data_IF_444684348895
#
_entry.id   IF_444684348895
#
_cell.length_a   1.000
_cell.length_b   1.000
_cell.length_c   1.000
_cell.angle_alpha   90.00
_cell.angle_beta   90.00
_cell.angle_gamma   90.00
#
_symmetry.space_group_name_H-M   'P 1'
#
loop_
_entity.id
_entity.type
_entity.pdbx_description
1 polymer ?
#
# COMPACT_ATOMS: atom_id res chain seq x y z
N UNK A 1 -24.14 20.29 0.08
CA UNK A 1 -24.01 19.65 0.28
C UNK A 1 -23.44 18.72 0.43
N UNK A 2 -23.39 19.47 0.72
CA UNK A 2 -22.70 18.37 0.80
C UNK A 2 -22.72 17.57 0.84
N UNK A 3 -23.70 16.85 0.49
CA UNK A 3 -24.11 15.53 1.34
C UNK A 3 -22.39 14.98 1.55
N UNK A 4 -21.85 15.30 0.79
CA UNK A 4 -20.43 14.43 1.12
C UNK A 4 -19.83 15.20 2.13
N UNK A 5 -20.34 16.29 3.49
CA UNK A 5 -19.67 16.95 4.30
C UNK A 5 -19.94 15.87 5.36
N UNK A 6 -20.88 14.95 5.56
CA UNK A 6 -20.96 13.80 6.59
C UNK A 6 -20.40 12.49 6.22
N UNK A 7 -19.90 12.16 4.92
CA UNK A 7 -19.35 10.71 4.80
C UNK A 7 -17.80 11.14 4.81
N UNK A 8 -17.16 10.57 6.22
CA UNK A 8 -15.50 9.95 5.91
C UNK A 8 -15.04 9.62 4.75
N UNK A 9 -14.13 9.92 4.17
CA UNK A 9 -13.52 9.29 2.64
C UNK A 9 -12.69 8.50 3.74
N UNK A 10 -12.58 7.00 2.75
CA UNK A 10 -11.87 6.22 3.39
C UNK A 10 -10.26 6.50 3.76
N UNK A 11 -9.67 7.40 2.08
CA UNK A 11 -8.81 8.18 2.52
C UNK A 11 -8.21 8.92 3.61
N UNK A 12 -9.37 9.43 4.52
CA UNK A 12 -9.26 10.34 4.94
C UNK A 12 -9.29 9.81 6.63
N UNK A 13 -9.55 8.35 6.92
CA UNK A 13 -9.10 7.85 8.04
C UNK A 13 -7.78 7.55 8.32
N UNK A 14 -7.36 7.49 9.57
CA UNK A 14 -5.37 7.64 9.75
C UNK A 14 -5.34 5.96 10.03
N UNK A 15 -4.27 5.42 9.80
CA UNK A 15 -3.78 3.80 10.04
C UNK A 15 -4.10 3.80 11.68
N UNK A 16 -3.76 4.61 12.54
CA UNK A 16 -3.56 4.45 13.92
C UNK A 16 -5.15 4.80 14.41
N UNK A 17 -6.37 4.80 13.78
CA UNK A 17 -7.36 4.74 14.29
C UNK A 17 -7.78 3.21 13.73
N UNK A 18 -7.28 2.58 13.38
CA UNK A 18 -7.69 1.41 12.71
C UNK A 18 -6.45 0.51 13.53
N UNK A 19 -5.44 0.64 12.92
CA UNK A 19 -4.40 -0.36 13.53
C UNK A 19 -3.71 0.08 15.05
N UNK A 20 -4.62 -0.37 16.09
CA UNK A 20 -3.73 -0.02 17.28
C UNK A 20 -2.80 -0.97 18.30
N UNK A 21 -2.36 -2.30 17.56
CA UNK A 21 -1.68 -2.74 18.06
C UNK A 21 -0.07 -2.53 17.07
N UNK A 22 0.77 -2.25 17.57
CA UNK A 22 2.28 -2.25 17.10
C UNK A 22 2.59 -4.08 17.26
N UNK A 23 3.28 -4.38 15.58
CA UNK A 23 3.06 -5.27 15.51
C UNK A 23 5.35 -5.61 16.49
N UNK A 24 4.63 -6.97 17.13
CA UNK A 24 5.74 -7.48 17.97
C UNK A 24 5.84 -9.13 17.53
N UNK A 25 6.77 -9.75 18.69
CA UNK A 25 6.78 -11.47 18.16
C UNK A 25 6.07 -12.29 18.43
N UNK A 26 4.54 -11.27 19.45
CA UNK A 26 3.84 -11.91 20.30
C UNK A 26 2.20 -12.16 19.62
N UNK A 27 1.99 -11.14 18.73
CA UNK A 27 0.83 -10.65 18.23
C UNK A 27 0.48 -10.45 16.95
N UNK A 28 1.60 -11.23 16.14
CA UNK A 28 1.90 -11.47 14.87
C UNK A 28 0.19 -11.33 14.41
N UNK A 29 -0.68 -12.75 14.35
CA UNK A 29 -2.34 -12.79 13.64
C UNK A 29 -3.21 -11.61 14.30
N UNK A 30 -2.99 -11.17 15.11
CA UNK A 30 -3.62 -10.00 15.70
C UNK A 30 -3.73 -8.84 15.36
N UNK A 31 -2.52 -8.53 14.93
CA UNK A 31 -1.82 -7.35 14.00
C UNK A 31 -2.08 -7.48 12.71
N UNK A 32 -1.71 -8.68 12.03
CA UNK A 32 -2.23 -9.18 10.70
C UNK A 32 -3.60 -9.20 10.57
N UNK A 33 -4.27 -8.86 11.42
CA UNK A 33 -5.90 -9.30 10.66
C UNK A 33 -6.53 -7.70 10.98
N UNK A 34 -5.81 -6.94 11.62
CA UNK A 34 -6.08 -5.72 11.76
C UNK A 34 -5.70 -4.32 10.70
N UNK A 35 -4.53 -4.75 10.24
CA UNK A 35 -3.95 -4.54 8.61
C UNK A 35 -4.43 -4.82 7.75
N UNK A 36 -4.49 -6.17 7.77
CA UNK A 36 -5.20 -6.31 6.29
C UNK A 36 -6.78 -5.89 6.62
N UNK A 37 -7.69 -5.50 7.09
CA UNK A 37 -8.83 -4.78 7.47
C UNK A 37 -8.68 -3.60 7.22
N UNK A 38 -7.75 -2.96 7.51
CA UNK A 38 -7.53 -1.20 7.53
C UNK A 38 -7.09 -1.16 5.58
N UNK A 39 -6.37 -2.10 4.96
CA UNK A 39 -6.33 -2.40 3.98
C UNK A 39 -7.32 -2.40 2.96
N UNK A 40 -8.21 -3.72 3.41
CA UNK A 40 -9.24 -4.19 2.63
C UNK A 40 -10.32 -2.71 2.64
N UNK A 41 -10.51 -1.87 3.73
CA UNK A 41 -11.37 -0.95 4.05
C UNK A 41 -11.05 0.34 3.17
N UNK A 42 -9.60 0.08 2.41
CA UNK A 42 -8.87 1.43 1.75
C UNK A 42 -9.21 1.04 0.12
N UNK A 43 -9.54 -0.48 -0.49
CA UNK A 43 -9.49 -1.35 -1.54
C UNK A 43 -8.11 -1.22 -1.68
N UNK A 44 -7.28 -1.49 -0.92
CA UNK A 44 -5.64 -1.52 -1.09
C UNK A 44 -5.15 -3.01 -0.71
N UNK A 45 -5.76 -4.14 -0.40
CA UNK A 45 -5.12 -5.25 -0.36
C UNK A 45 -4.66 -5.87 -1.08
N UNK A 46 -5.44 -5.59 -2.37
CA UNK A 46 -4.47 -6.33 -3.69
C UNK A 46 -2.99 -6.00 -3.88
N UNK A 47 -2.71 -4.88 -3.12
CA UNK A 47 -1.03 -4.59 -3.48
C UNK A 47 -0.56 -5.50 -2.92
N UNK A 48 -1.06 -5.73 -1.45
CA UNK A 48 -0.17 -6.86 -0.65
C UNK A 48 -0.34 -8.19 -1.32
N UNK A 49 -1.46 -8.90 -1.72
CA UNK A 49 -1.94 -9.99 -1.83
C UNK A 49 -1.42 -10.59 -3.40
N UNK A 50 -0.86 -9.71 -4.43
CA UNK A 50 -0.62 -9.83 -5.87
C UNK A 50 -1.60 -9.44 -6.63
N UNK A 51 -3.16 -9.47 -6.06
CA UNK A 51 -4.33 -9.02 -6.55
C UNK A 51 -4.42 -8.02 -8.18
N UNK A 52 -3.27 -7.09 -7.11
CA UNK A 52 -3.17 -5.48 -7.86
C UNK A 52 -1.87 -5.63 -9.05
N UNK A 53 -1.68 -6.19 -9.69
CA UNK A 53 -0.02 -6.44 -9.94
C UNK A 53 0.51 -5.08 -10.33
N UNK A 54 2.14 -5.16 -10.05
CA UNK A 54 2.72 -3.67 -10.86
C UNK A 54 2.61 -3.27 -12.31
N UNK A 55 2.18 -2.23 -12.44
CA UNK A 55 1.99 -2.01 -14.08
C UNK A 55 3.85 -1.69 -14.98
N UNK A 56 3.75 -1.90 -16.02
CA UNK A 56 4.72 -1.78 -16.50
C UNK A 56 5.41 -0.43 -16.52
N UNK A 57 6.81 -0.54 -16.11
CA UNK A 57 7.06 1.24 -15.96
C UNK A 57 7.53 2.00 -16.93
N UNK A 58 7.53 1.17 -18.52
CA UNK A 58 7.28 1.92 -19.72
C UNK A 58 6.37 1.73 -20.30
N UNK A 59 6.04 2.15 -21.47
CA UNK A 59 4.68 1.96 -22.69
C UNK A 59 5.71 1.99 -23.75
N UNK A 60 4.99 1.56 -24.77
CA UNK A 60 5.42 2.24 -25.82
C UNK A 60 4.62 2.91 -26.66
N UNK A 61 5.09 4.13 -27.26
CA UNK A 61 3.83 5.07 -27.84
C UNK A 61 4.06 5.43 -29.58
N UNK A 62 3.53 4.73 -30.20
CA UNK A 62 3.61 4.98 -31.72
C UNK A 62 2.98 6.29 -32.23
N UNK A 63 3.91 6.60 -32.75
CA UNK A 63 3.48 8.37 -33.27
C UNK A 63 3.99 7.99 -34.92
N UNK A 64 2.71 7.64 -35.64
CA UNK A 64 3.15 7.48 -37.46
C UNK A 64 4.02 6.01 -37.65
N UNK A 65 4.89 6.00 -37.60
CA UNK A 65 5.71 4.96 -37.89
C UNK A 65 6.69 4.71 -36.70
N UNK A 66 7.11 6.10 -36.23
CA UNK A 66 7.91 5.96 -35.19
C UNK A 66 7.57 5.07 -33.64
N UNK A 67 8.35 4.64 -33.13
CA UNK A 67 7.82 3.86 -31.90
C UNK A 67 9.06 4.48 -30.42
N UNK A 68 8.03 4.79 -29.70
CA UNK A 68 9.72 5.42 -28.35
C UNK A 68 8.74 4.39 -27.27
N UNK A 69 9.66 4.42 -26.29
CA UNK A 69 9.17 4.54 -25.15
C UNK A 69 9.02 5.56 -24.29
N UNK A 70 7.83 5.38 -23.16
CA UNK A 70 7.57 6.34 -22.40
C UNK A 70 7.36 6.12 -20.87
N UNK A 71 7.53 7.20 -19.99
CA UNK A 71 7.24 6.41 -18.67
C UNK A 71 5.56 5.81 -18.81
N UNK A 72 5.00 4.80 -17.86
CA UNK A 72 3.88 4.63 -17.68
C UNK A 72 3.38 5.09 -16.55
N UNK A 73 2.06 6.68 -16.52
CA UNK A 73 1.74 7.09 -15.82
C UNK A 73 0.91 5.98 -14.00
N UNK A 74 0.48 4.53 -15.29
CA UNK A 74 0.18 4.20 -13.94
C UNK A 74 1.22 3.00 -13.28
N UNK A 75 1.76 3.41 -13.90
CA UNK A 75 3.13 2.27 -12.44
C UNK A 75 3.45 3.75 -11.44
N UNK A 76 4.02 4.68 -11.94
CA UNK A 76 3.74 6.02 -11.01
C UNK A 76 2.64 5.66 -9.89
N UNK A 77 1.41 5.76 -9.78
CA UNK A 77 0.50 5.36 -9.23
C UNK A 77 0.56 4.49 -8.60
N UNK A 78 0.62 3.40 -9.42
CA UNK A 78 1.16 2.32 -8.26
C UNK A 78 1.77 2.66 -7.25
N UNK A 79 3.15 2.34 -7.67
CA UNK A 79 4.10 2.75 -6.74
C UNK A 79 3.98 3.83 -5.93
N UNK A 80 3.49 4.98 -5.85
CA UNK A 80 2.76 5.77 -5.25
C UNK A 80 2.06 5.51 -3.88
N UNK A 81 1.21 4.66 -4.50
CA UNK A 81 -0.07 3.66 -3.83
C UNK A 81 0.69 2.82 -2.69
N UNK A 82 1.64 2.21 -3.33
CA UNK A 82 2.39 1.08 -2.55
C UNK A 82 3.57 1.60 -1.64
N UNK A 83 4.23 2.84 -1.79
CA UNK A 83 4.72 3.44 -1.03
C UNK A 83 4.18 4.01 0.42
N UNK A 84 3.01 4.27 0.38
CA UNK A 84 1.74 4.70 1.21
C UNK A 84 1.55 3.52 1.98
N UNK A 85 1.39 2.80 1.32
CA UNK A 85 1.02 1.12 2.02
C UNK A 85 2.64 0.73 3.28
N UNK A 86 3.64 1.03 2.75
CA UNK A 86 4.93 0.78 2.99
C UNK A 86 4.95 1.62 4.53
N UNK A 87 4.92 3.15 4.42
CA UNK A 87 4.90 4.29 5.09
C UNK A 87 3.38 3.61 6.55
N UNK A 88 2.44 3.09 5.65
CA UNK A 88 1.43 2.62 7.37
C UNK A 88 1.87 1.50 7.66
N UNK A 89 2.58 0.58 7.11
CA UNK A 89 3.15 -0.54 7.60
C UNK A 89 4.57 -0.24 8.86
N UNK A 90 5.34 0.69 8.26
CA UNK A 90 6.41 0.52 9.16
C UNK A 90 5.53 1.47 10.70
N UNK A 91 5.23 2.09 9.92
CA UNK A 91 4.32 2.59 11.34
C UNK A 91 3.78 1.98 12.56
N UNK A 92 3.12 0.77 12.06
CA UNK A 92 2.44 0.33 12.86
C UNK A 92 3.29 -1.25 13.34
N UNK A 93 4.66 -1.24 13.03
CA UNK A 93 5.82 -2.06 13.27
C UNK A 93 6.11 -1.51 15.08
N UNK A 94 6.51 -2.70 15.83
CA UNK A 94 7.71 -1.80 17.13
C UNK A 94 9.02 -1.79 16.43
N UNK A 95 9.99 -1.07 17.26
CA UNK A 95 11.12 -0.77 17.13
C UNK A 95 11.75 -2.06 16.94
N UNK A 96 11.27 -3.03 17.55
CA UNK A 96 11.84 -4.77 17.45
C UNK A 96 11.49 -5.07 15.94
N UNK A 97 10.81 -5.12 15.90
CA UNK A 97 10.15 -5.62 14.02
C UNK A 97 10.57 -4.97 12.88
N UNK A 98 10.56 -3.28 13.75
CA UNK A 98 11.49 -2.46 12.40
C UNK A 98 12.79 -2.69 11.94
N UNK A 99 13.57 -3.05 12.70
CA UNK A 99 14.97 -3.90 12.93
C UNK A 99 15.05 -5.30 11.70
N UNK A 100 14.12 -5.91 11.99
CA UNK A 100 13.93 -7.47 11.29
C UNK A 100 13.61 -7.11 9.62
N UNK A 101 13.23 -6.68 9.50
CA UNK A 101 12.37 -5.65 8.08
C UNK A 101 13.42 -5.20 7.33
N UNK A 102 14.16 -4.94 7.61
CA UNK A 102 15.28 -4.49 6.93
C UNK A 102 15.82 -4.99 5.30
N UNK A 103 15.35 -4.41 4.03
CA UNK A 103 15.74 -4.49 2.64
C UNK A 103 14.40 -4.36 2.46
N UNK A 104 13.17 -4.65 2.92
CA UNK A 104 12.06 -4.51 2.03
C UNK A 104 11.57 -3.39 0.69
N UNK A 105 11.54 -3.92 0.19
CA UNK A 105 11.10 -2.78 -1.28
C UNK A 105 9.48 -2.46 -1.77
N UNK A 106 8.92 -3.46 -1.44
CA UNK A 106 7.30 -3.16 -1.86
C UNK A 106 6.60 -3.75 -0.87
N UNK A 107 4.85 -3.55 -0.77
CA UNK A 107 4.18 -4.14 0.65
C UNK A 107 3.92 -5.51 0.42
N UNK A 108 4.08 -6.01 -0.89
CA UNK A 108 3.74 -7.66 -0.90
C UNK A 108 5.31 -8.32 -0.51
N UNK A 109 6.07 -7.73 0.15
CA UNK A 109 7.60 -8.33 0.78
C UNK A 109 6.87 -9.19 1.88
N UNK A 110 7.31 -10.32 2.09
CA UNK A 110 7.00 -10.94 3.23
C UNK A 110 7.08 -11.02 4.08
N UNK A 111 5.63 -9.90 4.98
CA UNK A 111 6.20 -9.90 6.27
C UNK A 111 4.54 -9.86 6.52
N UNK A 112 3.35 -9.76 5.36
CA UNK A 112 1.94 -10.28 5.76
C UNK A 112 1.84 -11.56 5.39
#
# INVERSE_FOLDING_TARGET
>A
MEGSSDFVSPATLSISQCVTLKLNEKNYFSWKLQFEQFLNSQMLLGFVTGATPRPQPLVQVRNGDIVTESSNPEFMKWVQTDQLIMAWLFGSLSEEALKSIYGLQYSRDPIL
#
